data_IF_825072838496
#
_entry.id   IF_825072838496
#
_cell.length_a   1.000
_cell.length_b   1.000
_cell.length_c   1.000
_cell.angle_alpha   90.00
_cell.angle_beta   90.00
_cell.angle_gamma   90.00
#
_symmetry.space_group_name_H-M   'P 1'
#
loop_
_entity.id
_entity.type
_entity.pdbx_description
1 polymer ?
#
# COMPACT_ATOMS: atom_id res chain seq x y z
N UNK A 1 -18.14 -22.40 9.99
CA UNK A 1 -17.76 -20.80 10.31
C UNK A 1 -17.87 -20.48 8.27
N UNK A 2 -18.83 -19.52 8.61
CA UNK A 2 -19.29 -19.43 6.78
C UNK A 2 -18.65 -17.97 6.90
N UNK A 3 -18.09 -18.10 5.14
CA UNK A 3 -17.46 -16.63 4.62
C UNK A 3 -18.29 -15.49 3.72
N UNK A 4 -18.70 -14.66 4.42
CA UNK A 4 -18.96 -13.47 2.91
C UNK A 4 -18.80 -12.83 2.13
N UNK A 5 -18.69 -12.73 1.03
CA UNK A 5 -17.86 -11.73 0.26
C UNK A 5 -18.45 -10.47 0.16
N UNK A 6 -17.54 -9.58 0.74
CA UNK A 6 -18.59 -8.06 1.01
C UNK A 6 -17.95 -7.45 -0.73
N UNK A 7 -16.81 -7.42 -1.14
CA UNK A 7 -16.93 -6.87 -2.15
C UNK A 7 -15.71 -7.18 -3.32
N UNK A 8 -15.72 -6.68 -4.31
CA UNK A 8 -14.76 -7.03 -5.94
C UNK A 8 -14.44 -6.39 -6.24
N UNK A 9 -13.14 -5.78 -6.45
CA UNK A 9 -12.24 -5.01 -7.25
C UNK A 9 -11.40 -4.97 -8.20
N UNK A 10 -11.21 -4.55 -8.97
CA UNK A 10 -10.02 -4.75 -10.08
C UNK A 10 -9.17 -3.47 -10.00
N UNK A 11 -7.66 -3.76 -9.57
CA UNK A 11 -6.95 -2.61 -9.85
C UNK A 11 -6.30 -2.18 -10.77
N UNK A 12 -5.90 -1.11 -11.35
CA UNK A 12 -5.41 -0.69 -12.28
C UNK A 12 -3.77 -0.99 -12.21
N UNK A 13 -3.13 -1.15 -11.43
CA UNK A 13 -2.17 -1.93 -11.94
C UNK A 13 -2.41 -3.08 -10.54
N UNK A 14 -0.34 -3.82 -10.90
CA UNK A 14 -0.19 -5.06 -10.10
C UNK A 14 0.18 -4.67 -8.64
N UNK A 15 -0.81 -5.62 -7.95
CA UNK A 15 -0.27 -5.20 -6.79
C UNK A 15 0.87 -6.08 -6.05
N UNK A 16 1.87 -5.65 -5.48
CA UNK A 16 3.33 -5.91 -5.23
C UNK A 16 3.22 -6.84 -3.40
N UNK A 17 2.78 -5.60 -2.43
CA UNK A 17 2.79 -5.72 -1.46
C UNK A 17 1.22 -5.46 -0.61
N UNK A 18 0.50 -5.91 0.21
CA UNK A 18 -0.79 -5.61 1.19
C UNK A 18 -0.53 -5.94 2.27
N UNK A 19 -1.19 -4.79 3.28
CA UNK A 19 -1.04 -5.26 4.93
C UNK A 19 -2.16 -4.41 5.52
N UNK A 20 -2.43 -5.20 6.21
CA UNK A 20 -3.93 -4.75 7.07
C UNK A 20 -3.45 -3.76 8.13
N UNK A 21 -4.71 -2.88 8.29
CA UNK A 21 -4.31 -2.14 9.58
C UNK A 21 -4.62 -2.80 10.61
N UNK A 22 -4.16 -2.99 11.68
CA UNK A 22 -4.21 -3.90 13.04
C UNK A 22 -5.67 -3.43 13.76
N UNK A 23 -5.96 -1.96 13.75
CA UNK A 23 -7.47 -1.42 14.28
C UNK A 23 -8.29 -1.29 13.57
N UNK A 24 -8.13 -1.05 12.15
CA UNK A 24 -9.37 -0.01 11.54
C UNK A 24 -9.59 -1.26 10.39
N UNK A 25 -10.65 -0.87 9.69
CA UNK A 25 -10.81 -1.29 8.37
C UNK A 25 -10.34 -0.79 6.96
N UNK A 26 -8.79 -0.66 7.49
CA UNK A 26 -8.12 -0.31 6.18
C UNK A 26 -7.15 -1.27 5.86
N UNK A 27 -6.91 -1.47 4.47
CA UNK A 27 -6.16 -2.30 3.57
C UNK A 27 -4.91 -1.01 2.86
N UNK A 28 -3.80 -1.28 3.34
CA UNK A 28 -2.72 -0.63 2.41
C UNK A 28 -2.10 -1.17 1.35
N UNK A 29 -1.87 -0.81 0.38
CA UNK A 29 -1.59 -1.34 -0.92
C UNK A 29 -0.27 -0.90 -1.23
N UNK A 30 0.96 -1.66 -1.93
CA UNK A 30 1.66 -1.39 -2.64
C UNK A 30 1.61 -2.22 -4.17
N UNK A 31 1.45 -1.21 -5.26
CA UNK A 31 1.95 -1.70 -6.59
C UNK A 31 3.16 -1.55 -7.14
N UNK A 32 2.83 -2.43 -8.49
CA UNK A 32 4.19 -2.74 -9.07
C UNK A 32 4.93 -0.99 -9.80
N UNK A 33 4.01 -0.36 -9.80
CA UNK A 33 4.45 1.50 -10.30
C UNK A 33 4.67 2.01 -9.15
N UNK A 34 5.30 1.75 -8.18
CA UNK A 34 5.61 2.53 -6.60
C UNK A 34 4.39 3.09 -6.09
N UNK A 35 3.46 2.91 -6.62
CA UNK A 35 2.39 3.78 -5.64
C UNK A 35 1.58 3.42 -4.38
N UNK A 36 1.49 3.78 -3.58
CA UNK A 36 1.09 3.42 -2.05
C UNK A 36 -0.21 3.83 -1.89
N UNK A 37 -1.37 2.82 -1.60
CA UNK A 37 -2.78 3.05 -1.41
C UNK A 37 -3.51 2.64 -0.34
N UNK A 38 -4.45 3.32 -0.08
CA UNK A 38 -4.81 3.37 1.25
C UNK A 38 -6.48 3.05 1.05
N UNK A 39 -7.24 2.19 0.98
CA UNK A 39 -8.43 1.86 0.88
C UNK A 39 -9.08 0.86 2.30
N UNK A 40 -10.38 1.72 2.41
CA UNK A 40 -11.92 0.92 3.62
C UNK A 40 -11.88 -0.48 2.55
N UNK A 41 -12.43 -1.27 3.78
CA UNK A 41 -12.85 -2.74 3.49
C UNK A 41 -14.11 -2.46 2.32
N UNK A 42 -14.87 -1.20 2.25
CA UNK A 42 -15.43 -0.71 1.05
C UNK A 42 -14.79 -0.61 0.31
N UNK A 43 -13.57 -0.57 -0.56
CA UNK A 43 -12.69 -0.14 -1.38
C UNK A 43 -13.40 1.16 -1.56
N UNK A 44 -13.20 1.92 -0.45
CA UNK A 44 -13.52 3.83 -0.66
C UNK A 44 -12.08 3.52 -0.29
N UNK A 45 -11.39 4.59 -1.88
CA UNK A 45 -9.87 5.52 -1.68
C UNK A 45 -10.24 6.53 -0.28
N UNK A 46 -9.44 5.90 0.67
CA UNK A 46 -8.70 6.59 1.90
C UNK A 46 -7.70 8.02 1.10
N UNK A 47 -6.62 7.76 0.83
CA UNK A 47 -5.48 8.63 0.25
C UNK A 47 -5.09 7.89 -0.87
N UNK A 48 -4.12 8.04 -1.97
CA UNK A 48 -3.03 7.46 -2.87
C UNK A 48 -1.76 7.98 -2.71
N UNK A 49 -0.70 7.87 -2.21
CA UNK A 49 0.85 8.44 -2.90
C UNK A 49 1.86 7.86 -3.91
N UNK A 50 1.43 9.06 -5.19
CA UNK A 50 2.12 8.85 -6.27
C UNK A 50 3.98 8.00 -5.80
N UNK A 51 4.17 7.36 -6.74
CA UNK A 51 5.71 6.73 -6.72
C UNK A 51 6.19 8.57 -7.34
N UNK A 52 7.25 8.71 -6.63
CA UNK A 52 7.79 10.81 -6.85
C UNK A 52 9.11 10.50 -8.32
N UNK A 53 9.17 9.14 -8.63
CA UNK A 53 9.98 8.79 -9.92
C UNK A 53 9.76 9.73 -11.23
N UNK A 54 10.33 10.53 -11.52
CA UNK A 54 10.64 11.03 -13.29
C UNK A 54 10.39 9.71 -14.25
N UNK A 55 9.76 10.23 -15.23
CA UNK A 55 9.20 9.30 -16.16
C UNK A 55 9.74 7.77 -16.96
N UNK A 56 10.67 8.02 -16.29
CA UNK A 56 12.02 7.03 -16.83
C UNK A 56 12.32 5.81 -15.85
N UNK A 57 11.95 5.78 -14.52
CA UNK A 57 12.07 4.84 -13.12
C UNK A 57 11.33 4.98 -12.00
N UNK A 58 10.58 3.53 -12.47
CA UNK A 58 9.79 2.75 -11.73
C UNK A 58 10.68 2.59 -9.99
N UNK A 59 9.94 3.08 -9.00
CA UNK A 59 10.42 2.83 -7.52
C UNK A 59 9.91 2.36 -6.72
N UNK A 60 10.22 0.85 -6.67
CA UNK A 60 9.01 -0.52 -6.31
C UNK A 60 8.98 -0.46 -4.65
N UNK A 61 8.42 -0.67 -3.92
CA UNK A 61 7.56 -0.47 -2.49
C UNK A 61 8.54 -2.25 -2.30
N UNK A 62 9.42 -2.13 -1.57
CA UNK A 62 9.60 -3.64 -1.11
C UNK A 62 9.10 -4.01 0.27
N UNK A 63 9.15 -2.78 1.13
CA UNK A 63 8.20 -2.95 2.53
C UNK A 63 7.39 -2.22 3.31
N UNK A 64 6.56 -2.72 4.22
CA UNK A 64 5.48 -1.84 4.53
C UNK A 64 4.92 -2.56 5.95
N UNK A 65 4.91 -1.69 6.92
CA UNK A 65 4.66 -1.76 8.44
C UNK A 65 3.71 -1.23 8.69
N UNK A 66 2.65 -1.27 9.30
CA UNK A 66 1.82 -0.64 10.60
C UNK A 66 2.43 -0.69 11.75
N UNK A 67 2.33 0.75 12.03
CA UNK A 67 2.93 0.67 13.78
C UNK A 67 1.44 -0.05 14.87
N UNK A 68 2.02 -0.95 15.56
CA UNK A 68 1.48 -1.43 15.99
C UNK A 68 -0.36 -0.75 16.67
N UNK A 69 -0.34 0.33 17.01
CA UNK A 69 -1.49 1.57 17.37
C UNK A 69 -2.46 1.82 15.99
N UNK A 70 -2.27 1.52 14.68
CA UNK A 70 -2.57 1.35 13.20
C UNK A 70 -2.56 2.83 13.09
N UNK A 71 -2.02 3.58 13.37
CA UNK A 71 -1.86 5.79 12.99
C UNK A 71 -1.20 5.94 12.39
N UNK A 72 0.45 4.98 12.51
CA UNK A 72 0.96 4.97 11.84
C UNK A 72 1.34 4.09 10.72
N UNK A 73 1.47 4.23 9.16
CA UNK A 73 2.15 3.28 7.96
C UNK A 73 3.47 3.61 7.87
N UNK A 74 4.48 2.71 7.58
CA UNK A 74 5.99 2.87 7.29
C UNK A 74 5.89 2.23 6.23
N UNK A 75 6.76 2.44 5.07
CA UNK A 75 7.03 1.77 4.04
C UNK A 75 8.17 2.46 3.53
N UNK A 76 8.95 1.33 2.64
CA UNK A 76 10.20 1.65 1.85
C UNK A 76 10.41 1.35 0.30
N UNK A 77 10.80 2.01 -0.10
CA UNK A 77 11.14 2.25 -1.43
C UNK A 77 12.98 1.52 -1.76
N UNK A 78 13.16 0.95 -3.28
CA UNK A 78 14.17 0.67 -2.95
C UNK A 78 14.91 1.61 -4.88
N UNK A 79 15.63 2.26 -4.13
CA UNK A 79 16.55 3.55 -4.92
C UNK A 79 17.74 2.49 -5.41
N UNK A 80 17.75 1.14 -5.41
CA UNK A 80 19.17 0.67 -6.34
C UNK A 80 19.85 0.76 -4.27
N UNK A 81 21.17 1.15 -4.85
CA UNK A 81 22.03 0.82 -3.48
C UNK A 81 21.54 1.48 -2.03
N UNK A 82 20.46 2.15 -1.87
CA UNK A 82 19.76 2.93 -1.14
C UNK A 82 18.28 2.45 -0.78
N UNK A 83 17.92 2.67 0.60
CA UNK A 83 16.30 2.73 0.93
C UNK A 83 16.13 3.53 2.11
N UNK A 84 14.95 4.40 1.16
CA UNK A 84 14.05 5.24 1.82
C UNK A 84 12.87 4.87 2.74
N UNK A 85 13.15 4.81 4.24
CA UNK A 85 11.56 4.93 4.80
C UNK A 85 11.30 6.09 4.83
N UNK A 86 9.76 5.80 4.58
CA UNK A 86 8.67 7.40 5.01
C UNK A 86 7.77 6.76 6.28
N UNK A 87 7.54 7.31 7.10
CA UNK A 87 6.81 7.46 8.28
C UNK A 87 5.49 8.20 8.21
#
# INVERSE_FOLDING_TARGET
MSFRQLELRHVAAEVTLMEWNPMLDLLALATVTGEVLLHRLSWQKVWSIASGSTKDMLMPVIAMAWRPDGKILAYAYDFGKNYLAIF
#
